data_IF_386754359776
#
_entry.id   IF_386754359776
#
_cell.length_a   1.000
_cell.length_b   1.000
_cell.length_c   1.000
_cell.angle_alpha   90.00
_cell.angle_beta   90.00
_cell.angle_gamma   90.00
#
_symmetry.space_group_name_H-M   'P 1'
#
loop_
_entity.id
_entity.type
_entity.pdbx_description
1 polymer ?
#
# COMPACT_ATOMS: atom_id res chain seq x y z
N UNK A 1 8.22 -17.80 12.50
CA UNK A 1 7.53 -18.33 13.58
C UNK A 1 6.79 -19.64 12.86
N UNK A 2 6.70 -20.73 13.17
CA UNK A 2 6.16 -22.00 12.90
C UNK A 2 4.95 -22.09 14.01
N UNK A 3 3.68 -21.54 12.92
CA UNK A 3 2.19 -21.37 14.02
C UNK A 3 1.09 -22.02 13.30
N UNK A 4 1.44 -23.16 12.35
CA UNK A 4 0.56 -23.43 11.27
C UNK A 4 0.87 -24.75 10.63
N UNK A 5 2.15 -25.09 10.76
CA UNK A 5 2.25 -26.14 9.52
C UNK A 5 2.60 -26.25 8.10
N UNK A 6 2.51 -24.55 7.85
CA UNK A 6 2.30 -24.19 6.49
C UNK A 6 3.31 -23.52 6.58
N UNK A 7 3.98 -23.79 4.80
CA UNK A 7 5.60 -23.58 4.57
C UNK A 7 4.79 -21.78 4.05
N UNK A 8 5.43 -20.73 4.78
CA UNK A 8 5.27 -19.37 4.53
C UNK A 8 5.91 -18.89 3.13
N UNK A 9 5.29 -19.00 1.99
CA UNK A 9 5.68 -18.16 1.02
C UNK A 9 5.16 -16.55 0.73
N UNK A 10 6.01 -15.74 0.62
CA UNK A 10 5.68 -14.32 0.61
C UNK A 10 4.87 -14.05 -0.45
N UNK A 11 5.08 -14.85 -1.74
CA UNK A 11 4.92 -14.63 -3.20
C UNK A 11 3.23 -14.80 -2.73
N UNK A 12 2.50 -15.54 -1.90
CA UNK A 12 0.87 -15.89 -1.81
C UNK A 12 0.32 -14.58 -1.19
N UNK A 13 0.90 -13.65 -0.85
CA UNK A 13 0.58 -12.61 0.36
C UNK A 13 0.80 -11.40 -0.06
N UNK A 14 -0.33 -10.84 -0.06
CA UNK A 14 -0.45 -9.13 -0.84
C UNK A 14 -1.10 -8.47 0.79
N UNK A 15 -0.09 -7.38 0.97
CA UNK A 15 -0.43 -6.15 1.52
C UNK A 15 -1.24 -5.14 1.11
N UNK A 16 -2.44 -5.43 2.17
CA UNK A 16 -3.42 -4.10 1.62
C UNK A 16 -3.91 -2.70 2.77
N UNK A 17 -3.48 -2.08 2.34
CA UNK A 17 -3.33 -0.50 3.40
C UNK A 17 -4.87 0.19 3.11
N UNK A 18 -4.94 0.66 3.76
CA UNK A 18 -6.86 1.18 3.89
C UNK A 18 -6.26 2.26 4.26
N UNK A 19 -5.73 3.93 4.16
CA UNK A 19 -5.93 5.13 4.38
C UNK A 19 -7.89 6.19 4.56
N UNK A 20 -7.64 6.12 5.87
CA UNK A 20 -9.30 7.07 5.86
C UNK A 20 -8.48 8.50 6.75
N UNK A 21 -9.23 9.97 6.57
CA UNK A 21 -8.76 10.84 7.02
C UNK A 21 -8.63 10.53 8.82
N UNK A 22 -8.99 9.83 9.55
CA UNK A 22 -9.00 9.42 10.67
C UNK A 22 -8.12 8.11 11.72
N UNK A 23 -8.42 7.24 10.11
CA UNK A 23 -7.78 5.46 10.89
C UNK A 23 -6.91 5.49 9.63
N UNK A 24 -5.75 4.33 9.81
CA UNK A 24 -5.35 3.89 9.03
C UNK A 24 -5.22 2.02 9.33
N UNK A 25 -5.49 0.98 8.21
CA UNK A 25 -5.73 0.13 8.27
C UNK A 25 -4.62 -1.08 7.60
N UNK A 26 -4.08 -1.83 8.30
CA UNK A 26 -3.28 -3.10 7.53
C UNK A 26 -3.26 -4.36 7.73
N UNK A 27 -3.57 -4.90 6.83
CA UNK A 27 -4.53 -6.66 6.29
C UNK A 27 -3.19 -6.94 5.57
N UNK A 28 -3.13 -8.76 5.81
CA UNK A 28 -2.26 -9.00 5.02
C UNK A 28 -3.21 -9.75 3.95
N UNK A 29 -3.75 -10.51 2.96
CA UNK A 29 -4.84 -10.67 2.20
C UNK A 29 -3.88 -12.07 1.21
N UNK A 30 -4.43 -13.27 1.62
CA UNK A 30 -4.00 -14.02 0.76
C UNK A 30 -4.56 -14.30 -0.85
N UNK A 31 -3.46 -14.76 -1.07
CA UNK A 31 -3.99 -14.49 -2.67
C UNK A 31 -4.84 -15.58 -3.32
N UNK A 32 -5.51 -15.03 -3.97
CA UNK A 32 -7.04 -16.45 -3.94
C UNK A 32 -7.72 -17.04 -3.45
N UNK A 33 -7.89 -15.64 -1.92
CA UNK A 33 -8.74 -16.28 -0.73
C UNK A 33 -8.64 -17.45 -0.13
N UNK A 34 -7.72 -17.92 -0.03
CA UNK A 34 -7.92 -19.17 0.26
C UNK A 34 -7.56 -19.30 1.75
N UNK A 35 -7.18 -18.46 2.82
CA UNK A 35 -7.03 -17.99 4.06
C UNK A 35 -7.70 -16.62 4.54
N UNK A 36 -8.39 -16.68 5.22
CA UNK A 36 -8.54 -15.54 6.18
C UNK A 36 -7.66 -14.47 6.25
N UNK A 37 -7.81 -13.55 5.95
CA UNK A 37 -7.33 -11.59 6.02
C UNK A 37 -6.78 -11.69 7.41
N UNK A 38 -5.49 -11.78 7.57
CA UNK A 38 -4.71 -11.20 8.80
C UNK A 38 -4.73 -9.55 9.09
N UNK A 39 -5.21 -8.84 10.21
CA UNK A 39 -5.47 -7.51 10.69
C UNK A 39 -3.49 -7.40 10.96
N UNK A 40 -2.75 -6.83 10.34
CA UNK A 40 -1.29 -6.29 10.51
C UNK A 40 -1.12 -5.47 11.93
N UNK A 41 -2.10 -4.13 11.64
CA UNK A 41 -2.18 -2.93 12.36
C UNK A 41 -3.39 -2.40 11.68
N UNK A 42 -3.49 -1.46 13.30
CA UNK A 42 -4.67 -0.65 12.86
C UNK A 42 -4.79 0.81 14.10
N UNK A 43 -4.79 1.74 13.38
CA UNK A 43 -4.25 3.45 13.89
C UNK A 43 -5.77 4.05 13.87
N UNK A 44 -5.68 4.48 14.87
CA UNK A 44 -6.95 5.89 14.59
C UNK A 44 -6.33 7.29 14.85
N UNK A 45 -4.94 7.18 14.95
CA UNK A 45 -4.09 8.66 15.08
C UNK A 45 -3.56 9.19 14.08
N UNK A 46 -2.87 8.07 13.19
CA UNK A 46 -2.50 7.89 12.26
C UNK A 46 -2.88 8.80 10.66
N UNK A 47 -2.83 9.81 10.36
CA UNK A 47 -3.15 10.73 9.19
C UNK A 47 -2.49 10.19 7.88
N UNK A 48 -3.30 11.01 6.79
CA UNK A 48 -2.69 10.74 5.54
C UNK A 48 -1.16 10.76 5.46
N UNK A 49 -0.01 10.88 6.00
CA UNK A 49 1.00 11.85 5.93
C UNK A 49 2.06 10.77 5.78
N UNK A 50 2.76 11.27 4.39
CA UNK A 50 4.30 10.50 4.14
C UNK A 50 5.17 9.68 5.26
N UNK A 51 5.54 10.53 6.53
CA UNK A 51 6.08 9.91 7.33
C UNK A 51 5.41 8.98 8.11
N UNK A 52 4.15 8.96 8.21
CA UNK A 52 3.14 7.46 8.84
C UNK A 52 3.55 6.81 8.13
N UNK A 53 2.92 6.61 7.07
CA UNK A 53 3.37 5.28 5.87
C UNK A 53 4.56 4.64 6.23
N UNK A 54 5.50 5.89 6.47
CA UNK A 54 6.95 5.11 6.21
C UNK A 54 7.44 4.09 7.47
N UNK A 55 6.79 4.77 8.68
CA UNK A 55 6.40 4.48 9.84
C UNK A 55 5.89 2.83 9.95
N UNK A 56 4.77 2.86 9.37
CA UNK A 56 4.05 1.28 9.08
C UNK A 56 4.98 0.56 8.52
N UNK A 57 5.24 1.15 7.55
CA UNK A 57 6.25 0.08 6.52
C UNK A 57 7.56 -0.68 7.23
N UNK A 58 8.14 0.46 8.29
CA UNK A 58 9.32 -0.10 8.84
C UNK A 58 8.63 -1.20 10.05
N UNK A 59 7.45 -1.01 10.88
CA UNK A 59 7.00 -1.50 11.79
C UNK A 59 6.35 -2.84 11.40
N UNK A 60 5.81 -3.11 10.31
CA UNK A 60 5.65 -4.33 9.71
C UNK A 60 6.55 -4.92 9.00
N UNK A 61 7.96 -4.63 8.80
CA UNK A 61 9.48 -5.29 8.53
C UNK A 61 9.69 -5.30 7.17
N UNK A 62 8.33 -4.63 6.10
CA UNK A 62 8.19 -4.61 4.75
C UNK A 62 9.37 -5.01 3.84
N UNK A 63 10.41 -4.66 3.68
CA UNK A 63 11.91 -4.80 3.54
C UNK A 63 11.96 -6.41 3.31
N UNK A 64 11.49 -6.81 4.91
CA UNK A 64 11.89 -8.57 4.62
C UNK A 64 10.99 -9.03 3.61
N UNK A 65 9.86 -8.68 4.47
CA UNK A 65 8.81 -9.82 3.14
C UNK A 65 8.47 -9.71 2.04
N UNK A 66 8.66 -8.15 1.32
CA UNK A 66 8.42 -7.55 -0.05
C UNK A 66 7.14 -8.06 -0.40
N UNK A 67 5.85 -8.17 0.20
CA UNK A 67 4.55 -8.87 0.28
C UNK A 67 4.05 -7.64 -1.28
N UNK A 68 3.27 -8.47 -2.25
CA UNK A 68 2.91 -7.12 -2.78
C UNK A 68 1.63 -5.78 -2.69
N UNK A 69 2.16 -4.95 -2.54
CA UNK A 69 0.80 -3.45 -1.73
C UNK A 69 -0.29 -3.62 -2.57
N UNK A 70 -1.02 -3.86 -1.93
CA UNK A 70 -3.04 -2.84 -2.16
C UNK A 70 -2.63 -2.55 -1.65
N UNK A 71 -4.10 -1.74 -2.34
CA UNK A 71 -4.44 0.08 -1.60
C UNK A 71 -5.26 1.17 -2.24
N UNK A 72 -5.72 1.88 -1.71
CA UNK A 72 -6.30 3.03 -2.33
C UNK A 72 -5.32 3.65 -3.30
N UNK A 73 -6.32 4.44 -4.31
CA UNK A 73 -5.19 5.04 -5.40
C UNK A 73 -4.14 5.50 -4.29
N UNK A 74 -4.65 6.66 -3.44
CA UNK A 74 -4.10 7.80 -2.46
C UNK A 74 -2.71 6.66 -2.45
N UNK A 75 -2.83 6.13 -1.17
CA UNK A 75 -1.58 5.14 -0.91
C UNK A 75 -0.68 4.78 -1.82
N UNK A 76 -1.08 4.08 -3.09
CA UNK A 76 -0.21 3.62 -4.32
C UNK A 76 0.75 4.87 -4.82
N UNK A 77 -0.66 5.83 -5.42
CA UNK A 77 0.62 7.20 -5.49
C UNK A 77 1.40 7.61 -4.48
N UNK A 78 1.28 8.14 -2.96
CA UNK A 78 2.03 8.35 -2.58
C UNK A 78 3.06 7.34 -2.57
N UNK A 79 3.33 6.22 -2.33
CA UNK A 79 4.17 5.12 -2.51
C UNK A 79 5.34 5.36 -3.39
N UNK A 80 4.58 5.33 -4.90
CA UNK A 80 5.68 6.13 -6.10
C UNK A 80 5.58 7.20 -6.36
N UNK A 81 5.79 7.21 -4.97
CA UNK A 81 6.32 9.25 -4.47
C UNK A 81 6.33 10.69 -5.49
N UNK A 82 4.27 10.54 -6.34
CA UNK A 82 3.58 11.28 -6.96
C UNK A 82 2.98 12.08 -5.51
N UNK A 83 3.23 13.51 -5.81
CA UNK A 83 2.69 14.08 -4.73
C UNK A 83 1.06 14.92 -4.83
N UNK A 84 0.96 15.15 -3.72
CA UNK A 84 -0.66 15.62 -3.88
C UNK A 84 -0.17 17.04 -4.23
N UNK A 85 -0.72 17.34 -5.46
CA UNK A 85 -0.67 18.81 -6.02
C UNK A 85 -0.15 18.68 -7.54
N UNK A 86 1.20 17.75 -8.05
CA UNK A 86 1.55 17.60 -9.13
C UNK A 86 0.90 16.84 -10.11
N UNK A 87 -0.58 17.53 -10.62
CA UNK A 87 -1.36 16.91 -11.84
C UNK A 87 -0.48 16.71 -12.74
N UNK A 88 0.42 17.00 -13.03
CA UNK A 88 0.92 16.67 -14.76
C UNK A 88 0.91 15.47 -14.96
N UNK A 89 1.21 14.41 -14.12
CA UNK A 89 1.60 12.76 -14.29
C UNK A 89 0.23 12.14 -13.95
N UNK A 90 -0.95 12.80 -13.86
CA UNK A 90 -2.53 12.08 -13.36
C UNK A 90 -2.60 10.93 -13.38
N UNK A 91 -2.17 10.05 -14.67
CA UNK A 91 -2.38 8.80 -14.43
C UNK A 91 -0.47 8.43 -14.37
N UNK A 92 -1.15 7.36 -13.23
CA UNK A 92 0.81 6.53 -12.58
C UNK A 92 1.01 5.25 -13.69
N UNK A 93 0.03 5.02 -13.99
CA UNK A 93 0.59 3.43 -15.08
C UNK A 93 0.75 4.36 -16.62
N UNK A 94 0.58 5.23 -16.79
CA UNK A 94 0.71 5.65 -17.67
C UNK A 94 1.59 7.24 -18.60
N UNK A 95 1.68 7.95 -17.17
CA UNK A 95 2.66 8.88 -17.30
C UNK A 95 2.31 10.43 -17.65
N UNK A 96 0.59 9.94 -18.37
CA UNK A 96 -0.08 10.98 -19.20
C UNK A 96 0.35 12.71 -18.66
N UNK A 97 0.48 13.27 -19.84
CA UNK A 97 1.09 14.21 -19.24
C UNK A 97 0.04 15.62 -19.56
N UNK A 98 -0.80 15.98 -18.33
CA UNK A 98 -2.00 16.59 -18.35
C UNK A 98 -1.69 18.33 -19.26
N UNK A 99 -0.35 18.91 -19.02
CA UNK A 99 -0.23 19.68 -19.56
C UNK A 99 0.53 19.48 -21.29
N UNK A 100 0.75 18.71 -21.65
CA UNK A 100 1.19 18.31 -22.93
C UNK A 100 -0.54 18.20 -23.99
N UNK A 101 -1.01 19.07 -24.01
CA UNK A 101 -2.32 19.98 -24.89
C UNK A 101 -1.69 19.99 -26.32
N UNK A 102 -0.68 19.38 -26.86
CA UNK A 102 -0.03 19.75 -28.33
C UNK A 102 -0.10 18.45 -28.57
N UNK A 103 0.23 16.86 -27.50
CA UNK A 103 0.40 15.83 -28.05
C UNK A 103 -0.89 14.94 -28.27
N UNK A 104 -2.24 15.80 -27.28
CA UNK A 104 -3.25 15.09 -27.19
C UNK A 104 -4.91 15.55 -28.06
#
# INVERSE_FOLDING_TARGET
MKCFDIEYDPSEWSLFIDLSKTSLKAVLLHNGNSFASLPLGHSVHLEEIYNDLSMILEKINYKEYRWMVCGDFKILTMLLGQQAGYTKYSCFLCLWDSRARDLH
#
